data_IF_148616137495
#
_entry.id   IF_148616137495
#
_cell.length_a   1.000
_cell.length_b   1.000
_cell.length_c   1.000
_cell.angle_alpha   90.00
_cell.angle_beta   90.00
_cell.angle_gamma   90.00
#
_symmetry.space_group_name_H-M   'P 1'
#
loop_
_entity.id
_entity.type
_entity.pdbx_description
1 polymer ?
#
# COMPACT_ATOMS: atom_id res chain seq x y z
N UNK A 1 23.91 -20.26 53.62
CA UNK A 1 23.99 -21.32 52.60
C UNK A 1 24.04 -20.89 51.56
N UNK A 2 25.28 -21.11 50.39
CA UNK A 2 25.20 -20.52 49.06
C UNK A 2 24.24 -22.02 48.44
N UNK A 3 23.27 -21.09 47.58
CA UNK A 3 22.01 -22.00 47.28
C UNK A 3 22.95 -22.19 45.63
N UNK A 4 24.07 -23.33 45.47
CA UNK A 4 24.31 -23.74 44.27
C UNK A 4 23.86 -24.62 43.26
N UNK A 5 22.90 -23.72 42.16
CA UNK A 5 22.23 -24.39 41.16
C UNK A 5 21.08 -24.98 41.36
N UNK A 6 19.79 -24.44 40.80
CA UNK A 6 18.51 -25.23 40.70
C UNK A 6 18.55 -26.32 39.34
N UNK A 7 17.79 -27.21 40.03
CA UNK A 7 18.01 -28.58 39.30
C UNK A 7 17.42 -28.34 37.83
N UNK A 8 16.81 -27.46 37.95
CA UNK A 8 16.30 -27.59 36.36
C UNK A 8 16.91 -26.52 35.30
N UNK A 9 18.29 -26.24 35.77
CA UNK A 9 19.39 -25.39 35.16
C UNK A 9 19.81 -26.70 34.46
N UNK A 10 20.05 -27.63 34.98
CA UNK A 10 20.93 -28.91 33.79
C UNK A 10 20.15 -29.51 32.97
N UNK A 11 18.59 -28.98 32.60
CA UNK A 11 17.98 -29.89 32.00
C UNK A 11 17.66 -28.83 30.83
N UNK A 12 18.53 -27.80 31.00
CA UNK A 12 18.61 -27.01 29.61
C UNK A 12 20.21 -26.60 29.01
N UNK A 13 20.81 -26.92 29.64
CA UNK A 13 22.12 -27.25 29.40
C UNK A 13 22.47 -27.80 28.54
N UNK A 14 21.79 -28.76 27.38
CA UNK A 14 21.98 -28.97 25.83
C UNK A 14 20.99 -28.40 24.86
N UNK A 15 21.04 -27.53 24.06
CA UNK A 15 20.55 -27.08 23.11
C UNK A 15 19.13 -27.46 22.67
N UNK A 16 18.41 -27.39 23.46
CA UNK A 16 17.02 -28.26 23.39
C UNK A 16 15.81 -28.13 21.85
N UNK A 17 16.40 -26.43 21.74
CA UNK A 17 16.07 -26.78 20.30
C UNK A 17 16.33 -27.37 19.16
N UNK A 18 17.83 -28.22 19.40
CA UNK A 18 18.12 -29.25 18.07
C UNK A 18 18.07 -30.66 18.43
N UNK A 19 16.79 -31.23 19.82
CA UNK A 19 16.57 -32.46 20.04
C UNK A 19 15.81 -32.66 18.59
N UNK A 20 15.45 -33.79 17.83
CA UNK A 20 14.69 -34.04 16.98
C UNK A 20 13.48 -34.20 17.74
N UNK A 21 12.99 -34.68 18.82
CA UNK A 21 11.87 -34.73 19.45
C UNK A 21 10.83 -33.87 19.64
N UNK A 22 11.77 -32.58 20.10
CA UNK A 22 11.17 -31.16 20.28
C UNK A 22 11.00 -30.68 18.97
N UNK A 23 11.22 -30.95 17.89
CA UNK A 23 10.71 -30.49 16.74
C UNK A 23 9.59 -31.68 15.78
N UNK A 24 9.57 -32.66 16.48
CA UNK A 24 8.12 -33.10 16.11
C UNK A 24 7.16 -33.38 16.80
N UNK A 25 7.52 -33.02 18.46
CA UNK A 25 6.21 -32.74 19.24
C UNK A 25 5.61 -30.90 18.92
N UNK A 26 6.67 -30.02 18.34
CA UNK A 26 6.26 -28.82 17.82
C UNK A 26 5.09 -28.86 16.72
N UNK A 27 6.05 -29.55 15.84
CA UNK A 27 5.32 -29.83 14.79
C UNK A 27 3.83 -30.75 14.94
N UNK A 28 3.91 -31.80 15.47
CA UNK A 28 2.18 -31.98 16.17
C UNK A 28 1.51 -31.29 16.69
N UNK A 29 2.11 -30.09 17.45
CA UNK A 29 1.21 -28.92 18.11
C UNK A 29 0.53 -27.88 17.13
N UNK A 30 1.34 -27.66 16.17
CA UNK A 30 0.48 -26.75 15.39
C UNK A 30 -0.05 -27.44 14.17
N UNK A 31 -0.30 -28.37 14.13
CA UNK A 31 -0.49 -29.39 13.01
C UNK A 31 -2.32 -29.73 14.15
N UNK A 32 -2.17 -29.91 15.12
CA UNK A 32 -3.62 -30.03 16.32
C UNK A 32 -4.07 -28.91 16.55
N UNK A 33 -3.74 -27.88 16.83
CA UNK A 33 -3.99 -26.10 16.44
C UNK A 33 -4.97 -26.18 15.36
N UNK A 34 -3.95 -26.50 14.17
CA UNK A 34 -4.72 -25.90 12.83
C UNK A 34 -5.76 -26.08 12.27
N UNK A 35 -6.26 -27.82 12.46
CA UNK A 35 -7.17 -28.42 12.30
C UNK A 35 -8.40 -28.22 13.19
N UNK A 36 -8.61 -28.04 14.48
CA UNK A 36 -9.32 -27.57 15.50
C UNK A 36 -10.52 -26.51 15.05
N UNK A 37 -10.33 -25.54 14.19
CA UNK A 37 -10.66 -24.42 14.14
C UNK A 37 -11.75 -24.41 13.29
N UNK A 38 -12.04 -25.30 12.10
CA UNK A 38 -12.68 -25.30 11.00
C UNK A 38 -14.44 -25.72 11.28
N UNK A 39 -14.66 -26.13 12.84
CA UNK A 39 -16.05 -26.86 12.43
C UNK A 39 -16.92 -26.04 13.72
N UNK A 40 -17.07 -24.90 13.35
CA UNK A 40 -18.65 -23.55 13.47
C UNK A 40 -19.07 -23.22 12.63
N UNK A 41 -20.38 -23.93 12.30
CA UNK A 41 -22.10 -23.53 11.61
C UNK A 41 -21.90 -22.71 10.39
N UNK A 42 -21.88 -23.82 9.49
CA UNK A 42 -22.48 -23.18 8.14
C UNK A 42 -24.24 -23.18 7.95
N UNK A 43 -24.91 -23.10 9.29
CA UNK A 43 -26.20 -23.95 8.79
C UNK A 43 -27.31 -22.45 9.56
N UNK A 44 -26.55 -20.85 9.39
CA UNK A 44 -27.65 -20.16 9.39
C UNK A 44 -27.47 -18.79 8.34
N UNK A 45 -26.72 -19.14 7.06
CA UNK A 45 -26.37 -18.26 5.97
C UNK A 45 -27.35 -18.27 5.18
N UNK A 46 -27.83 -19.49 5.08
CA UNK A 46 -28.74 -19.63 3.83
C UNK A 46 -30.15 -19.28 3.86
N UNK A 47 -30.19 -18.53 5.07
CA UNK A 47 -31.66 -17.81 5.41
C UNK A 47 -31.80 -16.60 5.46
N UNK A 48 -29.92 -15.77 5.41
CA UNK A 48 -30.12 -14.74 5.26
C UNK A 48 -29.91 -14.17 4.00
N UNK A 49 -29.83 -14.97 2.76
CA UNK A 49 -29.29 -14.45 1.30
C UNK A 49 -30.98 -14.62 0.68
N UNK A 50 -31.98 -15.10 1.72
CA UNK A 50 -33.26 -15.06 0.83
C UNK A 50 -33.86 -13.93 1.30
N UNK A 51 -33.63 -12.77 2.62
CA UNK A 51 -34.29 -11.62 2.80
C UNK A 51 -33.85 -10.47 1.46
N UNK A 52 -32.45 -10.88 1.22
CA UNK A 52 -31.57 -9.57 0.72
C UNK A 52 -32.19 -9.28 -1.10
N UNK A 53 -32.76 -10.26 -1.49
CA UNK A 53 -32.75 -10.85 -2.91
C UNK A 53 -34.02 -10.06 -3.22
N UNK A 54 -35.24 -9.52 -2.12
CA UNK A 54 -36.40 -8.96 -2.37
C UNK A 54 -36.58 -7.73 -2.23
N UNK A 55 -35.52 -7.20 -1.63
CA UNK A 55 -35.38 -5.54 -1.78
C UNK A 55 -34.71 -5.33 -2.64
N UNK A 56 -33.92 -5.69 -3.29
CA UNK A 56 -33.34 -5.03 -4.51
C UNK A 56 -34.11 -4.79 -5.71
N UNK A 57 -35.00 -6.01 -6.04
CA UNK A 57 -35.68 -5.94 -6.68
C UNK A 57 -37.68 -4.51 -6.78
N UNK A 58 -37.09 -4.69 -5.61
CA UNK A 58 -38.08 -2.97 -5.74
C UNK A 58 -37.07 -1.60 -5.62
N UNK A 59 -35.76 -1.90 -5.02
CA UNK A 59 -35.31 0.04 -5.52
C UNK A 59 -34.66 -0.35 -6.99
N UNK A 60 -34.67 -1.47 -7.73
CA UNK A 60 -34.53 -1.01 -9.02
C UNK A 60 -35.86 -0.47 -10.03
N UNK A 61 -37.17 -1.25 -9.74
CA UNK A 61 -38.33 -1.05 -10.10
C UNK A 61 -38.36 0.70 -10.22
N UNK A 62 -37.99 0.87 -8.71
CA UNK A 62 -38.46 2.45 -8.53
C UNK A 62 -37.08 3.57 -9.57
N UNK A 63 -35.94 3.41 -9.35
CA UNK A 63 -34.90 3.74 -10.44
C UNK A 63 -35.46 3.92 -11.62
N UNK A 64 -36.17 3.02 -12.18
CA UNK A 64 -36.22 2.59 -13.44
C UNK A 64 -37.71 3.76 -13.74
N UNK A 65 -38.84 3.90 -12.56
CA UNK A 65 -39.75 4.55 -12.78
C UNK A 65 -39.53 6.47 -12.72
N UNK A 66 -38.52 6.69 -12.23
CA UNK A 66 -37.68 8.12 -12.12
C UNK A 66 -37.35 8.42 -13.19
N UNK A 67 -36.64 7.43 -13.82
CA UNK A 67 -35.70 7.95 -15.00
C UNK A 67 -36.31 8.81 -16.17
N UNK A 68 -37.52 8.32 -16.49
CA UNK A 68 -38.78 8.13 -17.38
C UNK A 68 -38.96 9.60 -17.60
N UNK A 69 -38.87 10.17 -16.60
CA UNK A 69 -39.53 12.08 -16.55
C UNK A 69 -38.50 12.72 -17.14
N UNK A 70 -37.43 12.20 -17.19
CA UNK A 70 -36.32 13.40 -16.87
C UNK A 70 -35.45 13.62 -18.70
N UNK A 71 -35.84 12.54 -20.01
CA UNK A 71 -35.47 12.34 -20.78
C UNK A 71 -35.89 13.65 -22.16
N UNK A 72 -37.18 14.48 -21.87
CA UNK A 72 -37.89 15.48 -22.48
C UNK A 72 -36.67 16.82 -22.15
N UNK A 73 -35.95 16.85 -21.57
CA UNK A 73 -35.48 18.35 -21.11
C UNK A 73 -34.13 18.60 -22.05
N UNK A 74 -33.26 17.25 -22.32
CA UNK A 74 -31.90 17.50 -22.58
C UNK A 74 -31.75 17.50 -24.24
N UNK A 75 -32.41 17.64 -25.15
CA UNK A 75 -32.35 17.57 -26.56
C UNK A 75 -32.41 18.65 -26.96
N UNK A 76 -32.76 19.52 -25.94
CA UNK A 76 -32.46 20.94 -27.52
C UNK A 76 -31.63 22.06 -26.94
N UNK A 77 -30.50 21.19 -26.45
CA UNK A 77 -29.12 21.69 -26.34
C UNK A 77 -27.82 21.78 -26.92
N UNK A 78 -27.95 20.24 -27.48
CA UNK A 78 -27.09 19.08 -28.38
C UNK A 78 -26.54 19.72 -29.31
N UNK A 79 -27.32 20.30 -30.15
CA UNK A 79 -27.79 20.96 -31.40
C UNK A 79 -26.84 22.67 -31.72
N UNK A 80 -26.20 22.62 -30.82
CA UNK A 80 -25.80 24.14 -30.63
C UNK A 80 -24.33 24.05 -30.77
N UNK A 81 -23.66 22.87 -29.91
CA UNK A 81 -22.30 22.81 -29.92
C UNK A 81 -21.35 22.15 -30.97
N UNK A 82 -21.75 21.87 -32.05
CA UNK A 82 -21.21 21.17 -33.29
C UNK A 82 -20.75 22.35 -34.34
N UNK A 83 -20.77 23.22 -34.02
CA UNK A 83 -20.37 24.06 -35.68
C UNK A 83 -19.32 24.96 -35.22
N UNK A 84 -18.52 24.83 -33.84
CA UNK A 84 -16.94 25.77 -33.64
C UNK A 84 -15.65 24.83 -33.19
N UNK A 85 -15.50 23.59 -33.75
CA UNK A 85 -14.50 22.65 -33.38
C UNK A 85 -13.78 21.81 -34.34
N UNK A 86 -14.30 22.41 -35.90
CA UNK A 86 -12.81 22.23 -36.86
C UNK A 86 -12.51 22.62 -37.39
N UNK A 87 -11.27 23.55 -36.91
CA UNK A 87 -10.06 23.74 -37.42
C UNK A 87 -8.85 24.01 -36.27
N UNK A 88 -7.34 23.58 -37.17
CA UNK A 88 -6.23 23.33 -36.24
C UNK A 88 -6.10 22.37 -35.37
N UNK A 89 -5.98 20.99 -36.25
CA UNK A 89 -5.05 20.21 -36.00
C UNK A 89 -4.44 19.46 -37.41
N UNK A 90 -3.50 20.19 -37.67
CA UNK A 90 -2.10 19.88 -38.77
C UNK A 90 -0.37 20.23 -38.31
N UNK A 91 -0.41 19.64 -37.82
CA UNK A 91 1.23 19.65 -37.60
C UNK A 91 1.67 19.08 -36.03
N UNK A 92 1.97 17.69 -36.35
CA UNK A 92 3.38 17.02 -35.60
C UNK A 92 3.24 15.56 -35.75
N UNK A 93 3.98 15.21 -36.95
CA UNK A 93 4.17 13.70 -36.80
C UNK A 93 6.03 13.45 -36.28
N UNK A 94 5.60 12.89 -35.35
CA UNK A 94 7.43 12.12 -35.33
C UNK A 94 7.86 11.80 -33.81
N UNK A 95 7.51 10.80 -33.13
CA UNK A 95 8.06 10.18 -32.41
C UNK A 95 7.79 8.48 -32.19
N UNK A 96 8.57 7.62 -31.83
CA UNK A 96 7.97 6.60 -32.02
C UNK A 96 7.74 5.77 -30.88
N UNK A 97 6.48 5.36 -30.42
CA UNK A 97 6.17 4.46 -29.59
C UNK A 97 6.82 3.09 -29.59
N UNK A 98 7.63 2.54 -28.40
CA UNK A 98 8.39 1.32 -27.94
C UNK A 98 7.12 0.64 -27.85
N UNK A 99 6.80 -0.69 -28.67
CA UNK A 99 6.24 -1.28 -27.76
C UNK A 99 5.92 -2.46 -26.61
N UNK A 100 5.21 -2.26 -26.06
CA UNK A 100 5.80 -2.96 -24.36
C UNK A 100 5.63 -4.56 -24.06
N UNK A 101 5.90 -5.08 -25.66
CA UNK A 101 5.65 -6.71 -25.79
C UNK A 101 6.93 -7.40 -25.51
N UNK A 102 8.14 -6.78 -24.79
CA UNK A 102 9.38 -7.16 -24.43
C UNK A 102 9.29 -7.50 -23.00
N UNK A 103 8.23 -7.38 -21.97
CA UNK A 103 8.25 -7.76 -20.60
C UNK A 103 7.62 -9.13 -20.16
N UNK A 104 7.00 -9.75 -21.05
CA UNK A 104 6.03 -11.02 -20.89
C UNK A 104 6.95 -12.33 -21.35
N UNK A 105 8.27 -12.38 -21.55
CA UNK A 105 9.19 -13.36 -21.53
C UNK A 105 10.48 -13.42 -21.07
N UNK A 106 10.41 -13.25 -19.33
CA UNK A 106 11.25 -13.74 -18.83
C UNK A 106 10.55 -15.07 -18.14
N UNK A 107 11.63 -15.83 -17.88
CA UNK A 107 11.47 -16.90 -17.25
C UNK A 107 11.75 -17.21 -15.80
N UNK A 108 11.26 -16.86 -15.36
CA UNK A 108 11.03 -16.67 -13.42
C UNK A 108 11.31 -18.08 -13.31
N UNK A 109 12.18 -18.60 -12.19
CA UNK A 109 12.53 -19.89 -12.55
C UNK A 109 11.77 -20.50 -10.90
N UNK A 110 10.94 -20.97 -10.67
CA UNK A 110 9.92 -21.63 -9.91
C UNK A 110 8.79 -21.69 -9.00
N UNK A 111 7.87 -20.40 -8.89
CA UNK A 111 6.64 -20.35 -8.62
C UNK A 111 6.05 -20.68 -9.88
N UNK A 112 4.94 -21.88 -9.75
CA UNK A 112 3.74 -22.06 -11.00
C UNK A 112 2.75 -21.04 -9.86
N UNK A 113 2.89 -19.70 -10.75
CA UNK A 113 1.87 -18.74 -10.94
C UNK A 113 0.38 -19.00 -11.49
N UNK A 114 -0.36 -19.15 -11.09
CA UNK A 114 -1.52 -20.12 -11.87
C UNK A 114 -1.35 -18.83 -12.73
N UNK A 115 -2.06 -19.43 -14.40
CA UNK A 115 -2.69 -18.09 -15.40
C UNK A 115 -3.58 -17.13 -14.99
N UNK A 116 -3.24 -16.40 -14.77
CA UNK A 116 -4.37 -15.35 -13.95
C UNK A 116 -5.24 -14.59 -14.91
N UNK A 117 -5.84 -14.30 -14.58
CA UNK A 117 -7.34 -13.34 -15.59
C UNK A 117 -6.67 -12.31 -15.34
N UNK A 118 -5.71 -11.64 -16.05
CA UNK A 118 -5.34 -10.22 -16.01
C UNK A 118 -6.22 -9.50 -16.94
N UNK A 119 -7.45 -8.53 -16.39
CA UNK A 119 -7.98 -7.72 -17.51
C UNK A 119 -7.14 -6.68 -17.45
N UNK A 120 -6.75 -6.34 -18.77
CA UNK A 120 -6.14 -5.07 -19.17
C UNK A 120 -7.38 -3.98 -19.50
N UNK A 121 -7.30 -2.92 -18.99
CA UNK A 121 -8.19 -2.15 -19.84
C UNK A 121 -7.17 -0.72 -20.33
N UNK A 122 -7.65 0.03 -21.20
CA UNK A 122 -6.90 0.91 -21.91
C UNK A 122 -7.81 2.21 -21.77
N UNK A 123 -7.53 3.23 -21.04
CA UNK A 123 -7.63 4.94 -20.52
C UNK A 123 -6.77 5.49 -21.32
N UNK A 124 -7.19 7.04 -21.95
CA UNK A 124 -5.95 7.89 -21.69
C UNK A 124 -6.13 8.79 -20.69
N UNK A 125 -4.73 9.08 -20.67
CA UNK A 125 -4.29 10.20 -19.28
C UNK A 125 -4.95 11.41 -19.42
N UNK A 126 -4.53 12.90 -18.69
CA UNK A 126 -4.73 13.44 -18.86
C UNK A 126 -3.98 14.68 -20.13
N UNK A 127 -2.71 13.58 -20.63
CA UNK A 127 -2.11 14.38 -21.44
C UNK A 127 -3.00 13.48 -22.96
N UNK A 128 -3.74 13.04 -23.03
CA UNK A 128 -4.53 12.26 -24.19
C UNK A 128 -3.80 10.83 -24.66
N UNK A 129 -3.05 10.29 -23.94
CA UNK A 129 -2.34 9.29 -24.19
C UNK A 129 -2.90 8.10 -23.61
N UNK A 130 -2.72 6.96 -24.59
CA UNK A 130 -3.67 5.49 -24.10
C UNK A 130 -2.20 4.99 -23.11
N UNK A 131 -2.99 4.50 -22.16
CA UNK A 131 -2.42 3.81 -20.65
C UNK A 131 -3.27 2.47 -20.71
N UNK A 132 -1.93 1.19 -20.48
CA UNK A 132 -2.79 0.08 -20.11
C UNK A 132 -2.79 -0.14 -18.66
N UNK A 133 -4.42 -0.34 -18.03
CA UNK A 133 -4.40 -0.37 -16.69
C UNK A 133 -4.72 -1.65 -16.60
N UNK A 134 -3.75 -2.55 -15.52
CA UNK A 134 -3.54 -3.93 -15.13
C UNK A 134 -4.95 -4.54 -13.96
N UNK A 135 -5.91 -4.46 -14.02
CA UNK A 135 -6.75 -4.92 -13.34
C UNK A 135 -6.44 -6.43 -12.69
N UNK A 136 -6.29 -6.49 -11.00
CA UNK A 136 -6.38 -7.57 -10.60
C UNK A 136 -7.80 -7.74 -9.90
N UNK A 137 -7.87 -9.17 -9.46
CA UNK A 137 -8.81 -9.60 -8.52
C UNK A 137 -8.71 -9.00 -7.24
N UNK A 138 -7.28 -8.69 -6.78
CA UNK A 138 -7.23 -8.27 -5.37
C UNK A 138 -6.12 -7.12 -5.13
N UNK A 139 -5.62 -6.37 -4.91
CA UNK A 139 -4.48 -5.16 -4.29
C UNK A 139 -3.06 -6.26 -4.17
N UNK A 140 -3.03 -7.16 -3.20
CA UNK A 140 -2.46 -8.31 -2.85
C UNK A 140 -1.90 -9.08 -4.45
N UNK A 141 -2.50 -9.17 -5.25
CA UNK A 141 -1.95 -9.91 -6.42
C UNK A 141 -1.55 -8.84 -7.11
N UNK A 142 -1.56 -7.79 -7.31
CA UNK A 142 -1.01 -6.30 -7.96
C UNK A 142 0.56 -6.45 -6.96
N UNK A 143 0.61 -6.36 -5.91
CA UNK A 143 2.00 -6.05 -5.50
C UNK A 143 2.84 -7.46 -5.76
N UNK A 144 2.28 -8.44 -5.58
CA UNK A 144 2.82 -9.95 -5.89
C UNK A 144 3.56 -9.78 -7.37
N UNK A 145 2.78 -9.85 -7.99
CA UNK A 145 3.22 -9.77 -9.72
C UNK A 145 4.29 -8.39 -9.87
N UNK A 146 4.23 -7.39 -9.25
CA UNK A 146 5.18 -5.86 -9.58
C UNK A 146 6.21 -6.38 -9.05
N UNK A 147 6.49 -7.28 -7.57
CA UNK A 147 7.56 -7.18 -6.66
C UNK A 147 7.50 -9.04 -6.37
N UNK A 148 7.85 -9.66 -7.28
CA UNK A 148 7.94 -10.72 -6.87
C UNK A 148 9.17 -11.46 -6.07
N UNK A 149 10.11 -10.75 -6.19
CA UNK A 149 11.54 -11.31 -5.64
C UNK A 149 11.83 -10.94 -4.64
N UNK A 150 10.67 -9.64 -4.26
CA UNK A 150 11.06 -8.91 -2.73
C UNK A 150 9.88 -9.40 -1.60
N UNK A 151 11.05 -9.57 -0.35
CA UNK A 151 10.41 -9.93 0.86
C UNK A 151 9.45 -8.51 1.13
N UNK A 152 8.19 -8.23 1.06
CA UNK A 152 7.02 -7.10 1.36
C UNK A 152 6.30 -7.34 2.72
N UNK A 153 6.33 -6.01 3.55
CA UNK A 153 5.43 -6.40 4.33
C UNK A 153 4.75 -4.81 4.27
N UNK A 154 3.22 -5.11 4.31
CA UNK A 154 2.50 -4.33 4.50
C UNK A 154 2.56 -3.38 5.93
N UNK A 155 2.76 -1.95 5.72
CA UNK A 155 2.87 -1.49 7.13
C UNK A 155 1.65 -0.56 7.50
N UNK A 156 1.01 0.05 6.39
CA UNK A 156 0.32 0.90 6.48
C UNK A 156 -1.14 0.70 5.75
N UNK A 157 -2.46 0.00 5.40
CA UNK A 157 -3.07 0.63 4.70
C UNK A 157 -4.73 1.50 4.85
N UNK A 158 -4.81 2.82 3.89
CA UNK A 158 -5.37 4.24 4.05
C UNK A 158 -6.40 3.69 2.88
N UNK A 159 -7.63 3.93 3.25
CA UNK A 159 -8.67 4.21 2.74
C UNK A 159 -8.80 6.13 2.72
N UNK A 160 -8.54 6.67 1.07
CA UNK A 160 -8.78 8.14 1.06
C UNK A 160 -10.29 8.21 1.13
N UNK A 161 -11.03 7.69 0.16
CA UNK A 161 -12.43 7.14 0.21
C UNK A 161 -12.94 6.01 -0.35
N UNK A 162 -14.08 5.84 -1.14
CA UNK A 162 -14.72 4.65 -1.21
C UNK A 162 -14.31 4.42 -2.79
N UNK A 163 -12.94 5.20 -2.92
CA UNK A 163 -12.79 4.77 -4.87
C UNK A 163 -11.62 4.54 -5.03
N UNK A 164 -10.66 5.56 -3.73
CA UNK A 164 -8.72 5.58 -3.49
C UNK A 164 -8.66 5.12 -2.31
N UNK A 165 -7.35 4.13 -2.27
CA UNK A 165 -6.59 3.38 -1.36
C UNK A 165 -5.44 3.67 -1.56
N UNK A 166 -4.77 3.83 -0.24
CA UNK A 166 -3.12 3.91 -0.59
C UNK A 166 -2.41 2.65 0.49
N UNK A 167 -1.24 2.15 -0.44
CA UNK A 167 -0.58 0.82 0.64
C UNK A 167 0.78 1.41 0.53
N UNK A 168 1.56 1.96 1.78
CA UNK A 168 2.39 1.81 2.52
C UNK A 168 3.10 0.35 2.67
N UNK A 169 3.97 0.20 2.57
CA UNK A 169 5.02 -0.97 2.37
C UNK A 169 6.65 -1.03 2.77
N UNK A 170 7.26 -1.67 3.43
CA UNK A 170 8.64 -1.71 2.81
C UNK A 170 8.75 -2.95 2.00
N UNK A 171 10.00 -2.96 1.24
CA UNK A 171 10.41 -4.19 0.65
C UNK A 171 12.26 -4.30 1.10
N UNK A 172 12.22 -5.50 1.55
CA UNK A 172 13.65 -5.74 1.65
C UNK A 172 14.60 -6.31 0.47
N UNK A 173 15.64 -6.15 0.37
CA UNK A 173 16.64 -6.74 -0.56
C UNK A 173 17.57 -6.85 0.44
N UNK A 174 18.08 -8.36 -0.60
CA UNK A 174 19.58 -8.88 0.83
C UNK A 174 20.31 -9.42 -0.81
N UNK A 175 21.14 -8.59 -0.62
CA UNK A 175 22.37 -8.96 -1.82
C UNK A 175 24.03 -9.13 -1.05
N UNK A 176 24.53 -10.10 -1.54
CA UNK A 176 25.77 -10.31 -1.02
C UNK A 176 25.97 -9.53 0.54
N UNK A 177 25.20 -10.28 1.54
CA UNK A 177 25.37 -9.91 2.63
C UNK A 177 24.92 -8.52 3.27
N UNK A 178 24.86 -7.52 2.06
CA UNK A 178 23.91 -6.20 2.16
C UNK A 178 22.67 -6.34 2.42
N UNK A 179 21.95 -5.49 3.19
CA UNK A 179 20.37 -5.42 3.14
C UNK A 179 19.95 -4.29 3.07
N UNK A 180 19.30 -3.50 1.98
CA UNK A 180 18.62 -2.53 1.98
C UNK A 180 16.86 -2.57 2.13
N UNK A 181 16.86 -1.85 2.79
CA UNK A 181 15.34 -1.41 2.77
C UNK A 181 14.56 -0.04 1.90
N UNK A 182 13.71 -0.67 0.88
CA UNK A 182 12.85 -0.17 0.23
C UNK A 182 11.72 0.36 0.73
N UNK A 183 11.50 2.21 0.75
CA UNK A 183 9.98 2.20 1.37
C UNK A 183 9.42 2.55 0.67
N UNK A 184 8.00 2.21 0.11
CA UNK A 184 7.42 2.26 -0.91
C UNK A 184 5.23 3.18 -0.58
N UNK A 185 4.99 3.47 -1.22
CA UNK A 185 3.34 4.21 -1.07
C UNK A 185 3.20 3.93 -2.85
N UNK A 186 1.66 2.61 -2.65
CA UNK A 186 1.17 3.02 -3.95
C UNK A 186 -0.59 3.11 -3.98
N UNK A 187 -0.80 3.60 -4.61
CA UNK A 187 -1.64 4.28 -4.98
C UNK A 187 -3.24 3.18 -5.47
N UNK A 188 -4.02 3.48 -5.13
CA UNK A 188 -5.27 2.42 -5.79
C UNK A 188 -6.28 3.29 -6.39
N UNK A 189 -7.23 2.94 -7.06
CA UNK A 189 -7.91 3.58 -7.76
C UNK A 189 -9.52 2.20 -8.17
N UNK A 190 -10.52 2.36 -7.31
CA UNK A 190 -11.48 1.49 -7.72
C UNK A 190 -11.88 1.65 -8.97
N UNK A 191 -12.13 0.72 -9.99
CA UNK A 191 -12.83 0.55 -11.39
C UNK A 191 -13.26 -0.13 -11.33
N UNK A 192 -14.73 0.22 -11.44
CA UNK A 192 -15.64 -1.22 -11.72
C UNK A 192 -15.36 -2.31 -10.67
N UNK A 193 -15.12 -2.14 -9.35
CA UNK A 193 -15.21 -2.60 -8.10
C UNK A 193 -14.17 -3.73 -8.61
N UNK A 194 -13.03 -3.45 -9.06
CA UNK A 194 -11.59 -3.50 -9.40
C UNK A 194 -10.20 -2.82 -9.14
N UNK A 195 -9.12 -3.15 -8.32
CA UNK A 195 -8.45 -1.96 -7.99
C UNK A 195 -7.31 -1.83 -8.43
N UNK A 196 -6.89 -0.96 -8.99
CA UNK A 196 -6.32 -0.78 -10.56
C UNK A 196 -5.35 0.08 -9.64
N UNK A 197 -4.05 -0.19 -9.98
CA UNK A 197 -2.84 0.72 -9.25
C UNK A 197 -2.20 1.68 -10.31
N UNK A 198 -2.57 3.09 -9.54
CA UNK A 198 -2.55 4.37 -10.07
C UNK A 198 -1.34 5.11 -9.99
N UNK A 199 -0.67 4.85 -8.70
CA UNK A 199 0.71 5.86 -8.79
C UNK A 199 1.73 5.01 -7.81
N UNK A 200 2.67 5.09 -7.73
CA UNK A 200 3.68 5.01 -6.99
C UNK A 200 4.97 5.61 -6.81
N UNK A 201 5.45 6.30 -5.36
CA UNK A 201 6.68 6.25 -4.55
C UNK A 201 7.39 5.63 -3.88
N UNK A 202 8.65 5.86 -4.78
CA UNK A 202 9.35 4.25 -3.56
C UNK A 202 10.34 5.01 -3.36
N UNK A 203 11.56 4.92 -2.24
CA UNK A 203 12.77 5.74 -2.15
C UNK A 203 13.46 4.63 -1.49
N UNK A 204 14.84 4.77 -1.44
CA UNK A 204 15.87 3.40 -0.67
C UNK A 204 16.57 4.33 0.58
N UNK A 205 16.70 3.26 1.62
CA UNK A 205 17.20 3.79 2.92
C UNK A 205 18.02 3.14 3.04
N UNK A 206 18.84 2.60 2.12
CA UNK A 206 19.61 1.57 2.73
C UNK A 206 19.86 0.10 4.08
N UNK A 207 21.10 0.11 4.83
CA UNK A 207 21.00 -0.22 5.62
C UNK A 207 20.40 0.55 7.08
N UNK A 208 18.94 0.25 7.50
CA UNK A 208 18.80 0.92 8.52
C UNK A 208 19.86 1.31 9.92
N UNK A 209 20.48 0.42 10.61
CA UNK A 209 21.27 0.20 11.42
C UNK A 209 22.72 0.67 11.37
N UNK A 210 23.09 0.83 10.07
CA UNK A 210 24.27 1.83 9.39
C UNK A 210 23.83 2.75 9.92
N UNK A 211 22.40 3.33 8.88
CA UNK A 211 22.49 5.00 8.94
C UNK A 211 22.44 6.45 9.88
N UNK A 212 23.44 7.17 8.97
CA UNK A 212 23.75 8.15 10.45
C UNK A 212 22.94 9.31 10.68
N UNK A 213 21.46 9.08 9.94
CA UNK A 213 20.19 9.62 9.94
C UNK A 213 19.28 9.14 10.88
N UNK A 214 19.12 9.97 12.18
CA UNK A 214 18.23 9.38 13.11
C UNK A 214 16.79 8.75 12.90
N UNK A 215 16.34 9.54 11.57
CA UNK A 215 15.06 9.72 11.10
C UNK A 215 15.46 9.70 9.81
N UNK A 216 14.65 8.89 8.22
CA UNK A 216 14.58 8.87 7.22
C UNK A 216 12.86 8.88 7.28
N UNK A 217 12.71 9.91 6.04
CA UNK A 217 10.72 9.66 5.84
C UNK A 217 11.21 10.80 4.38
N UNK A 218 9.98 10.48 4.26
CA UNK A 218 9.46 11.65 2.29
C UNK A 218 7.73 11.56 2.56
N UNK A 219 7.67 12.72 1.88
CA UNK A 219 6.26 12.86 1.80
C UNK A 219 5.67 11.96 0.33
N UNK A 220 4.26 11.79 0.71
CA UNK A 220 3.38 11.17 -0.72
C UNK A 220 2.07 12.12 -0.21
N UNK A 221 1.99 13.00 -1.65
CA UNK A 221 1.05 13.86 -1.75
C UNK A 221 -0.15 13.19 -2.58
N UNK A 222 -1.35 13.71 -2.46
CA UNK A 222 -2.41 13.43 -3.02
C UNK A 222 -3.69 14.28 -2.32
N UNK A 223 -3.83 15.42 -3.64
CA UNK A 223 -5.02 16.59 -2.73
C UNK A 223 -5.80 15.89 -1.97
N UNK A 224 -6.35 16.64 -1.00
CA UNK A 224 -5.76 17.56 -0.41
C UNK A 224 -4.94 17.26 0.77
N UNK A 225 -4.64 16.08 1.01
CA UNK A 225 -3.63 14.87 2.00
C UNK A 225 -2.08 14.95 1.27
N UNK A 226 -1.65 14.70 2.28
CA UNK A 226 -0.31 14.73 2.42
C UNK A 226 0.33 13.73 3.65
N UNK A 227 1.18 12.68 3.16
CA UNK A 227 1.38 11.62 4.17
C UNK A 227 3.11 11.64 4.07
N UNK A 228 2.81 11.98 5.54
CA UNK A 228 4.51 11.74 5.57
C UNK A 228 4.80 10.35 6.25
N UNK A 229 6.09 9.21 5.59
CA UNK A 229 6.14 7.83 5.84
C UNK A 229 7.88 7.59 5.95
N UNK A 230 7.81 7.13 7.02
CA UNK A 230 9.52 7.27 7.15
C UNK A 230 9.79 5.93 7.83
N UNK A 231 10.94 5.60 8.09
CA UNK A 231 11.56 4.61 9.07
C UNK A 231 12.76 5.73 10.11
N UNK A 232 12.48 4.97 11.63
CA UNK A 232 13.71 6.16 12.87
C UNK A 232 14.28 4.89 12.79
N UNK A 233 15.64 5.51 12.98
CA UNK A 233 16.94 4.68 13.20
C UNK A 233 17.45 4.77 14.76
N UNK A 234 17.10 6.12 15.29
CA UNK A 234 17.92 6.17 16.65
C UNK A 234 16.61 5.86 17.57
N UNK A 235 16.81 5.27 18.39
CA UNK A 235 16.41 4.23 19.57
C UNK A 235 15.92 4.91 20.68
N UNK A 236 16.61 6.41 20.79
CA UNK A 236 15.95 7.66 21.42
C UNK A 236 14.68 8.23 21.23
N UNK A 237 14.97 8.26 20.12
CA UNK A 237 13.17 8.85 19.54
C UNK A 237 11.62 8.12 19.91
N UNK A 238 11.12 8.44 20.84
CA UNK A 238 10.12 7.55 21.56
C UNK A 238 9.04 8.09 20.55
N UNK A 239 8.74 9.50 19.84
CA UNK A 239 7.57 10.10 19.54
C UNK A 239 8.15 10.89 18.27
N UNK A 240 7.76 10.95 16.74
CA UNK A 240 7.47 11.78 15.60
C UNK A 240 6.58 12.93 16.02
N UNK A 241 6.96 14.25 15.64
CA UNK A 241 6.00 15.25 15.87
C UNK A 241 5.97 16.36 14.79
N UNK A 242 4.78 16.33 13.81
CA UNK A 242 4.95 17.10 12.61
C UNK A 242 4.45 18.46 13.18
N UNK A 243 5.10 19.58 12.95
CA UNK A 243 4.78 21.09 12.74
C UNK A 243 4.30 22.23 11.56
N UNK A 244 3.21 22.04 11.18
CA UNK A 244 2.79 22.92 10.16
C UNK A 244 3.32 24.49 10.11
N UNK A 245 3.14 24.66 9.18
CA UNK A 245 3.31 26.79 9.20
C UNK A 245 2.60 27.75 10.05
N UNK A 246 1.58 27.12 10.18
CA UNK A 246 0.85 27.70 11.41
C UNK A 246 0.99 27.31 12.78
N UNK A 247 1.92 26.33 13.14
CA UNK A 247 2.01 25.79 14.55
C UNK A 247 0.65 24.66 14.87
N UNK A 248 0.32 24.19 14.09
CA UNK A 248 -0.74 22.81 14.16
C UNK A 248 0.35 22.14 14.25
N UNK A 249 0.20 20.72 15.10
CA UNK A 249 0.74 19.83 15.03
C UNK A 249 -0.39 18.18 15.22
N UNK A 250 0.77 17.67 14.88
CA UNK A 250 0.04 16.21 14.32
C UNK A 250 1.43 15.31 14.89
N UNK A 251 1.33 14.20 15.84
CA UNK A 251 1.66 13.18 16.31
C UNK A 251 1.79 11.88 15.08
N UNK A 252 3.02 11.84 14.46
CA UNK A 252 3.09 10.13 13.61
C UNK A 252 2.64 9.13 14.69
N UNK A 253 1.93 8.24 13.68
CA UNK A 253 2.17 6.85 13.83
C UNK A 253 2.67 5.60 14.16
N UNK A 254 3.35 5.02 15.03
CA UNK A 254 4.69 3.95 14.84
C UNK A 254 4.30 2.76 14.78
N UNK A 255 4.83 1.96 13.71
CA UNK A 255 4.19 0.40 13.37
C UNK A 255 5.81 -0.41 13.79
N UNK A 256 5.81 -1.43 14.28
CA UNK A 256 7.25 -2.02 14.24
C UNK A 256 7.08 -3.41 13.47
N UNK A 257 7.87 -4.05 12.56
CA UNK A 257 8.13 -4.71 12.19
C UNK A 257 8.67 -6.44 12.74
N UNK A 258 8.17 -7.41 12.00
CA UNK A 258 8.91 -8.86 12.99
C UNK A 258 10.42 -8.75 13.07
N UNK A 259 11.31 -7.98 12.53
CA UNK A 259 12.80 -7.45 12.22
C UNK A 259 13.13 -6.10 13.49
N UNK A 260 12.04 -5.76 14.11
CA UNK A 260 12.76 -4.61 15.43
C UNK A 260 12.20 -3.60 14.03
N UNK A 261 12.37 -2.99 13.36
CA UNK A 261 12.07 -1.81 12.06
C UNK A 261 10.90 -1.20 12.32
N UNK A 262 11.30 0.36 12.84
CA UNK A 262 10.38 1.14 13.82
C UNK A 262 10.18 2.39 12.18
N UNK A 263 8.54 1.98 11.98
CA UNK A 263 8.29 2.94 10.93
C UNK A 263 7.22 3.98 11.11
N UNK A 264 7.37 5.15 10.57
CA UNK A 264 6.54 6.38 11.03
C UNK A 264 5.82 6.63 9.97
N UNK A 265 4.42 7.22 10.47
CA UNK A 265 3.26 6.98 9.08
C UNK A 265 2.65 8.44 9.88
N UNK A 266 2.17 9.27 9.16
CA UNK A 266 1.26 10.41 9.11
C UNK A 266 0.25 11.22 8.28
N UNK A 267 -0.78 11.60 8.66
CA UNK A 267 -1.40 12.10 7.27
C UNK A 267 -2.08 13.65 8.12
N UNK A 268 -1.86 14.25 6.87
CA UNK A 268 -2.00 16.06 7.25
C UNK A 268 -2.34 16.37 5.82
N UNK A 269 -3.07 17.77 6.13
CA UNK A 269 -3.83 18.51 5.08
C UNK A 269 -2.85 19.06 4.53
N UNK A 270 -2.68 18.86 3.03
CA UNK A 270 -1.33 19.64 2.19
C UNK A 270 -1.22 20.95 2.28
N UNK A 271 0.53 21.47 2.78
CA UNK A 271 0.67 22.71 3.08
C UNK A 271 2.43 23.04 1.84
N UNK A 272 3.07 24.02 2.49
CA UNK A 272 4.01 24.35 1.64
C UNK A 272 5.23 23.94 2.59
N UNK A 273 5.43 23.74 3.85
CA UNK A 273 6.61 23.23 4.53
C UNK A 273 5.96 22.75 6.12
N UNK A 274 6.88 21.78 6.29
CA UNK A 274 6.47 21.11 7.82
C UNK A 274 7.48 21.11 8.41
N UNK A 275 7.67 21.10 9.54
CA UNK A 275 8.66 20.95 10.76
C UNK A 275 8.84 19.37 11.14
N UNK A 276 10.03 18.03 11.11
CA UNK A 276 9.77 17.08 11.53
C UNK A 276 10.34 17.11 12.49
N UNK A 277 10.34 16.75 14.05
CA UNK A 277 10.89 16.70 14.73
C UNK A 277 11.00 15.41 15.48
N UNK A 278 11.99 15.14 16.51
CA UNK A 278 11.96 13.38 16.76
C UNK A 278 12.00 13.66 17.85
N UNK A 279 10.87 13.79 19.27
CA UNK A 279 11.59 13.50 20.48
C UNK A 279 11.68 12.23 21.43
N UNK A 280 12.01 12.71 22.60
CA UNK A 280 12.84 11.55 23.59
C UNK A 280 11.29 11.15 24.45
N UNK A 281 11.75 10.11 25.00
CA UNK A 281 10.69 9.97 26.37
C UNK A 281 10.32 10.84 27.14
N UNK A 282 11.01 12.01 27.70
CA UNK A 282 10.76 12.95 27.76
C UNK A 282 10.16 13.96 27.42
N UNK A 283 9.21 14.04 26.01
CA UNK A 283 9.13 14.75 25.04
C UNK A 283 9.78 16.13 24.98
N UNK A 284 11.17 16.02 24.79
CA UNK A 284 12.60 16.66 24.50
C UNK A 284 12.70 16.28 22.90
N UNK A 285 12.75 17.86 21.82
CA UNK A 285 13.09 17.59 20.71
C UNK A 285 14.66 17.21 21.05
N UNK A 286 14.82 15.65 20.11
CA UNK A 286 16.41 15.52 20.09
C UNK A 286 16.84 15.61 18.38
N UNK A 287 15.94 15.23 17.17
CA UNK A 287 15.75 15.91 15.90
C UNK A 287 14.92 16.64 15.37
N UNK A 288 15.74 17.15 14.68
CA UNK A 288 14.19 18.82 13.58
C UNK A 288 15.17 18.74 12.22
N UNK A 289 13.72 18.26 11.37
CA UNK A 289 13.96 19.02 9.94
C UNK A 289 13.01 19.66 9.46
N UNK A 290 13.06 20.55 9.07
CA UNK A 290 12.11 21.42 7.88
C UNK A 290 12.31 20.60 6.33
N UNK A 291 11.17 20.07 6.33
CA UNK A 291 10.76 19.48 4.86
C UNK A 291 9.75 20.55 4.00
N UNK A 292 10.36 21.23 2.81
CA UNK A 292 9.50 21.95 2.06
C UNK A 292 9.41 21.23 0.92
N UNK A 293 7.99 21.41 0.23
CA UNK A 293 7.83 20.76 -0.83
C UNK A 293 8.33 21.05 -2.06
N UNK A 294 9.26 20.17 -2.43
CA UNK A 294 9.50 20.82 -4.04
C UNK A 294 8.37 20.33 -4.92
N UNK A 295 7.63 21.06 -5.40
CA UNK A 295 6.37 20.62 -6.31
C UNK A 295 7.18 20.16 -7.63
N UNK A 296 8.30 19.20 -6.98
CA UNK A 296 8.73 18.07 -8.14
C UNK A 296 7.49 17.63 -8.65
N UNK A 297 6.79 17.60 -9.72
CA UNK A 297 6.67 16.73 -10.72
C UNK A 297 7.64 15.93 -10.81
N UNK A 298 7.36 14.58 -9.98
CA UNK A 298 8.51 13.31 -10.27
C UNK A 298 6.95 12.81 -11.72
N UNK A 299 7.65 13.72 -12.64
CA UNK A 299 7.42 13.20 -14.06
C UNK A 299 8.17 11.84 -14.22
N UNK A 300 7.98 10.88 -14.19
CA UNK A 300 8.68 9.63 -14.76
C UNK A 300 9.66 9.21 -14.01
N UNK A 301 9.81 8.40 -13.13
CA UNK A 301 11.03 7.05 -12.74
C UNK A 301 10.60 5.90 -13.44
N UNK A 302 11.26 6.05 -14.57
CA UNK A 302 11.23 4.23 -15.58
C UNK A 302 10.55 3.08 -14.91
#
# INVERSE_FOLDING_TARGET
>A
MKSSEPIWYDALRGNPLNRQGFTDELRAGIKQQAFHKSSRSHLNWRIAIGMFASVAVLVIFGLFAAHKINDNISENEAQSMQAAANEDQSKHRGSAAIPLEEWLLMPSSGNKVNAFDIQSYSQLNEQGQMVELLAYGSWEQVLELKYPDADTAIIEKKSIDDSKMLLFYRKLYESNGYRSISLSVDGFDDMQNQWVWSQSLSYSIGEPRESKQPLQGQWYDIDPNSFYFGVVNDPQIASIRIVDENGAMKTAEFVTDEYGYVYCFAELIRQNDYTVEGLNADGKVIYSEIKSFSSGLYTDID
#
